data_IF_841326713281
#
_entry.id   IF_841326713281
#
_cell.length_a   1.000
_cell.length_b   1.000
_cell.length_c   1.000
_cell.angle_alpha   90.00
_cell.angle_beta   90.00
_cell.angle_gamma   90.00
#
_symmetry.space_group_name_H-M   'P 1'
#
loop_
_entity.id
_entity.type
_entity.pdbx_description
1 polymer ?
#
# COMPACT_ATOMS: atom_id res chain seq x y z
N UNK A 1 6.82 12.42 18.25
CA UNK A 1 5.39 12.75 17.75
C UNK A 1 5.31 12.29 16.26
N UNK A 2 4.37 11.33 16.21
CA UNK A 2 4.15 11.27 14.84
C UNK A 2 4.30 11.92 13.62
N UNK A 3 3.44 13.61 14.20
CA UNK A 3 3.72 14.32 13.16
C UNK A 3 5.59 14.69 12.41
N UNK A 4 5.92 14.55 13.53
CA UNK A 4 7.85 15.04 13.21
C UNK A 4 8.03 13.85 12.73
N UNK A 5 7.98 12.93 12.84
CA UNK A 5 8.58 11.98 11.93
C UNK A 5 8.06 11.56 10.26
N UNK A 6 6.73 11.43 10.33
CA UNK A 6 5.84 11.49 9.17
C UNK A 6 6.71 12.89 8.08
N UNK A 7 6.84 14.14 9.14
CA UNK A 7 7.02 15.92 8.48
C UNK A 7 8.65 15.42 7.66
N UNK A 8 9.30 14.81 8.52
CA UNK A 8 10.98 14.55 8.09
C UNK A 8 10.90 13.26 6.84
N UNK A 9 9.83 12.57 7.00
CA UNK A 9 10.03 11.52 5.71
C UNK A 9 9.71 12.49 4.53
N UNK A 10 8.33 12.74 4.55
CA UNK A 10 7.82 13.66 3.60
C UNK A 10 8.63 14.53 2.99
N UNK A 11 9.34 15.50 3.87
CA UNK A 11 10.28 16.59 3.38
C UNK A 11 11.25 15.76 2.32
N UNK A 12 11.34 14.88 3.19
CA UNK A 12 13.11 13.86 2.64
C UNK A 12 12.91 13.76 0.51
N UNK A 13 11.59 12.87 0.83
CA UNK A 13 10.87 12.23 -0.45
C UNK A 13 10.60 13.52 -1.15
N UNK A 14 9.56 14.54 -1.13
CA UNK A 14 9.43 15.79 -1.96
C UNK A 14 10.66 16.39 -2.17
N UNK A 15 12.19 16.70 -1.57
CA UNK A 15 12.80 17.24 -2.19
C UNK A 15 13.86 16.34 -3.30
N UNK A 16 13.82 14.81 -3.30
CA UNK A 16 14.59 14.57 -4.19
C UNK A 16 13.27 14.11 -5.11
N UNK A 17 11.99 13.72 -5.16
CA UNK A 17 10.59 13.73 -6.18
C UNK A 17 10.39 14.77 -7.18
N UNK A 18 10.41 15.96 -6.59
CA UNK A 18 10.60 17.13 -7.09
C UNK A 18 10.93 17.52 -8.25
N UNK A 19 12.79 17.35 -7.77
CA UNK A 19 13.91 16.96 -8.80
C UNK A 19 14.10 16.50 -10.31
N UNK A 20 13.34 15.25 -10.03
CA UNK A 20 13.18 13.52 -10.63
C UNK A 20 11.73 13.44 -11.32
N UNK A 21 10.94 13.36 -10.92
CA UNK A 21 9.75 13.02 -11.11
C UNK A 21 9.63 11.05 -11.34
N UNK A 22 9.28 11.14 -12.52
CA UNK A 22 9.06 9.35 -12.82
C UNK A 22 10.73 8.64 -12.80
N UNK A 23 11.56 9.34 -13.19
CA UNK A 23 12.91 8.78 -13.70
C UNK A 23 13.81 8.50 -12.24
N UNK A 24 13.80 9.52 -11.59
CA UNK A 24 14.25 9.49 -10.05
C UNK A 24 13.91 8.47 -9.37
N UNK A 25 12.60 8.22 -9.43
CA UNK A 25 11.22 7.42 -8.85
C UNK A 25 12.05 5.60 -9.42
N UNK A 26 11.94 5.71 -10.60
CA UNK A 26 12.69 4.13 -10.97
C UNK A 26 14.22 3.71 -11.01
N UNK A 27 14.75 4.95 -10.77
CA UNK A 27 15.77 4.61 -10.74
C UNK A 27 16.56 3.89 -8.85
N UNK A 28 15.23 5.06 -8.02
CA UNK A 28 15.27 4.63 -6.57
C UNK A 28 15.38 3.41 -6.11
N UNK A 29 13.79 2.89 -7.05
CA UNK A 29 13.21 1.69 -6.96
C UNK A 29 14.13 0.37 -6.93
N UNK A 30 15.23 0.99 -7.95
CA UNK A 30 16.11 -0.51 -8.07
C UNK A 30 17.02 -0.72 -7.09
N UNK A 31 17.52 0.31 -6.37
CA UNK A 31 18.34 0.32 -5.29
C UNK A 31 17.39 -0.12 -3.86
N UNK A 32 16.46 -0.07 -3.79
CA UNK A 32 15.16 -0.39 -3.33
C UNK A 32 14.94 -1.53 -3.25
N UNK A 33 15.00 -2.31 -4.06
CA UNK A 33 14.81 -3.62 -4.75
C UNK A 33 15.68 -4.53 -3.98
N UNK A 34 16.90 -4.15 -4.06
CA UNK A 34 17.98 -5.13 -3.21
C UNK A 34 17.88 -5.37 -2.07
N UNK A 35 17.75 -3.41 -1.63
CA UNK A 35 17.28 -3.51 0.06
C UNK A 35 16.33 -4.72 0.59
N UNK A 36 15.24 -4.33 -0.33
CA UNK A 36 13.75 -5.34 0.40
C UNK A 36 13.84 -6.84 0.06
N UNK A 37 14.85 -7.47 -0.49
CA UNK A 37 15.16 -8.46 -0.91
C UNK A 37 16.25 -8.57 0.16
N UNK A 38 16.95 -7.76 0.99
CA UNK A 38 18.06 -8.62 1.99
C UNK A 38 16.73 -8.59 3.38
N UNK A 39 16.03 -7.46 3.45
CA UNK A 39 14.84 -7.41 4.26
C UNK A 39 14.37 -8.61 4.52
N UNK A 40 13.86 -8.88 3.46
CA UNK A 40 13.14 -10.44 3.20
C UNK A 40 13.88 -11.69 4.11
N UNK A 41 14.99 -11.90 3.27
CA UNK A 41 15.95 -12.66 3.99
C UNK A 41 16.06 -12.80 5.13
N UNK A 42 16.37 -11.56 5.69
CA UNK A 42 16.40 -11.52 6.89
C UNK A 42 14.94 -11.80 8.02
N UNK A 43 14.27 -11.08 7.74
CA UNK A 43 12.91 -12.20 7.85
C UNK A 43 12.54 -13.43 8.27
N UNK A 44 13.06 -14.30 6.81
CA UNK A 44 12.69 -15.42 6.77
C UNK A 44 13.50 -16.35 7.06
N UNK A 45 15.02 -15.61 7.58
CA UNK A 45 15.58 -16.30 8.88
C UNK A 45 15.62 -16.29 10.11
N UNK A 46 15.19 -15.25 10.75
CA UNK A 46 14.48 -15.28 12.14
C UNK A 46 13.27 -15.97 12.36
N UNK A 47 12.41 -15.91 10.88
CA UNK A 47 11.05 -16.85 11.62
C UNK A 47 11.58 -18.16 11.64
N UNK A 48 12.73 -18.72 10.68
CA UNK A 48 12.87 -20.13 9.97
C UNK A 48 13.56 -20.18 11.65
N UNK A 49 14.13 -19.52 12.41
CA UNK A 49 14.75 -19.78 13.61
C UNK A 49 14.02 -20.00 15.00
N UNK A 50 13.17 -19.09 15.26
CA UNK A 50 12.05 -18.82 15.91
C UNK A 50 11.00 -19.88 16.00
N UNK A 51 10.76 -20.35 14.90
CA UNK A 51 9.83 -21.66 14.65
C UNK A 51 10.84 -23.10 15.14
N UNK A 52 11.76 -23.36 14.92
CA UNK A 52 12.52 -24.57 15.10
C UNK A 52 12.50 -24.38 16.78
N UNK A 53 12.88 -23.35 17.48
CA UNK A 53 12.63 -23.00 19.04
C UNK A 53 11.58 -23.49 19.54
N UNK A 54 10.08 -23.40 18.72
CA UNK A 54 9.10 -23.94 19.35
C UNK A 54 8.35 -25.10 18.79
N UNK A 55 8.80 -26.06 18.05
CA UNK A 55 8.42 -27.00 16.98
C UNK A 55 7.76 -27.60 17.33
N UNK A 56 7.13 -28.04 18.49
CA UNK A 56 6.19 -29.40 18.80
C UNK A 56 4.64 -29.02 19.33
N UNK A 57 4.99 -28.38 20.24
CA UNK A 57 3.38 -27.61 20.79
C UNK A 57 3.11 -26.93 19.93
N UNK A 58 3.27 -25.97 19.37
CA UNK A 58 2.72 -24.89 18.53
C UNK A 58 1.79 -26.39 17.30
N UNK A 59 2.70 -27.17 16.90
CA UNK A 59 1.96 -28.01 15.97
C UNK A 59 0.80 -28.89 15.96
N UNK A 60 0.66 -29.07 17.58
CA UNK A 60 -0.87 -29.87 18.25
C UNK A 60 -1.60 -28.62 18.43
N UNK A 61 -1.27 -27.27 18.41
CA UNK A 61 -2.16 -25.89 18.66
C UNK A 61 -2.91 -25.78 16.99
N UNK A 62 -2.11 -26.19 16.34
CA UNK A 62 -2.20 -25.78 14.64
C UNK A 62 -3.78 -25.77 14.19
N UNK A 63 -4.24 -27.47 14.24
CA UNK A 63 -5.43 -27.96 14.07
C UNK A 63 -6.75 -27.28 14.36
N UNK A 64 -6.95 -26.72 15.69
CA UNK A 64 -7.90 -26.36 17.08
C UNK A 64 -8.04 -25.04 16.27
N UNK A 65 -7.35 -24.00 15.78
CA UNK A 65 -7.66 -22.73 15.12
C UNK A 65 -7.19 -22.42 13.98
N UNK A 66 -7.73 -23.44 13.12
CA UNK A 66 -7.50 -23.47 11.58
C UNK A 66 -9.00 -23.87 11.51
N UNK A 67 -9.88 -22.86 11.70
CA UNK A 67 -11.11 -23.29 11.20
C UNK A 67 -11.43 -22.75 9.68
N UNK A 68 -11.59 -23.31 8.57
CA UNK A 68 -12.17 -22.40 7.74
C UNK A 68 -13.99 -21.84 8.09
N UNK A 69 -13.85 -20.74 8.80
CA UNK A 69 -15.01 -20.05 9.00
C UNK A 69 -15.37 -19.43 7.85
N UNK A 70 -16.84 -19.42 7.88
CA UNK A 70 -17.34 -18.35 7.02
C UNK A 70 -17.09 -16.78 7.05
N UNK A 71 -16.71 -16.57 8.09
CA UNK A 71 -16.63 -15.31 8.11
C UNK A 71 -14.81 -14.76 7.72
N UNK A 72 -14.00 -16.10 7.64
CA UNK A 72 -12.31 -15.60 7.47
C UNK A 72 -12.42 -15.70 5.96
N UNK A 73 -13.26 -16.79 5.51
CA UNK A 73 -13.36 -17.22 3.81
C UNK A 73 -14.03 -15.81 3.69
N UNK A 74 -15.03 -14.72 3.79
CA UNK A 74 -15.72 -13.49 3.08
C UNK A 74 -15.00 -12.29 3.73
N UNK A 75 -14.14 -12.16 4.75
CA UNK A 75 -12.63 -11.36 4.92
C UNK A 75 -11.81 -11.27 3.81
N UNK A 76 -11.20 -12.63 3.52
CA UNK A 76 -10.21 -12.84 2.66
C UNK A 76 -10.54 -12.78 1.50
N UNK A 77 -11.86 -12.88 0.38
CA UNK A 77 -12.27 -12.65 -0.59
C UNK A 77 -12.64 -10.95 -0.66
N UNK A 78 -12.91 -9.86 0.13
CA UNK A 78 -12.98 -8.88 0.49
C UNK A 78 -11.86 -8.17 0.22
N UNK A 79 -10.67 -8.83 1.33
CA UNK A 79 -9.63 -7.95 0.77
C UNK A 79 -8.81 -8.32 -0.30
N UNK A 80 -8.83 -9.83 -1.00
CA UNK A 80 -8.89 -9.87 -2.52
C UNK A 80 -9.36 -9.05 -3.82
N UNK A 81 -10.59 -8.44 -3.47
CA UNK A 81 -11.42 -7.63 -4.59
C UNK A 81 -10.75 -6.30 -4.28
N UNK A 82 -10.58 -5.93 -2.72
CA UNK A 82 -10.14 -4.54 -2.75
C UNK A 82 -8.84 -4.18 -3.44
N UNK A 83 -8.36 -5.06 -2.70
CA UNK A 83 -6.84 -4.87 -3.21
C UNK A 83 -6.75 -4.80 -5.06
N UNK A 84 -7.34 -6.04 -5.45
CA UNK A 84 -7.14 -6.03 -7.01
C UNK A 84 -8.06 -4.55 -7.53
N UNK A 85 -9.11 -4.27 -7.06
CA UNK A 85 -9.46 -2.68 -7.64
C UNK A 85 -8.72 -1.84 -7.69
N UNK A 86 -7.76 -1.54 -6.19
CA UNK A 86 -6.76 -0.50 -5.91
C UNK A 86 -6.14 -0.53 -6.75
N UNK A 87 -5.27 -1.71 -6.98
CA UNK A 87 -4.04 -1.64 -7.77
C UNK A 87 -4.61 -1.59 -9.52
N UNK A 88 -5.82 -1.62 -9.85
CA UNK A 88 -6.85 -1.42 -11.59
C UNK A 88 -6.06 0.77 -11.41
N UNK A 89 -6.36 1.41 -10.27
CA UNK A 89 -6.46 2.66 -10.29
C UNK A 89 -4.95 3.43 -9.72
N UNK A 90 -4.12 2.48 -9.63
CA UNK A 90 -2.92 2.64 -8.88
C UNK A 90 -2.07 3.42 -10.38
N UNK A 91 -2.21 4.90 -10.32
CA UNK A 91 -1.62 5.86 -11.17
C UNK A 91 0.42 5.10 -11.41
N UNK A 92 0.53 4.86 -10.52
CA UNK A 92 2.05 4.98 -10.51
C UNK A 92 2.32 3.24 -11.18
N UNK A 93 1.34 2.67 -11.21
CA UNK A 93 1.71 1.38 -12.09
C UNK A 93 1.62 1.82 -13.39
N UNK A 94 0.53 2.65 -13.70
CA UNK A 94 0.19 2.84 -14.92
C UNK A 94 1.02 3.34 -15.84
N UNK A 95 2.18 4.78 -14.90
CA UNK A 95 2.69 5.15 -15.13
C UNK A 95 4.06 4.51 -15.82
N UNK A 96 4.47 3.18 -15.11
CA UNK A 96 5.33 2.27 -15.69
C UNK A 96 5.35 1.56 -17.05
N UNK A 97 3.48 1.59 -16.94
CA UNK A 97 3.02 0.61 -18.30
C UNK A 97 2.99 1.40 -19.64
N UNK A 98 2.93 3.09 -19.33
CA UNK A 98 3.21 3.80 -20.34
C UNK A 98 4.39 4.09 -20.65
N UNK A 99 5.92 3.96 -19.86
CA UNK A 99 6.68 4.09 -19.99
C UNK A 99 8.04 2.83 -20.39
N UNK A 100 6.84 1.69 -20.81
CA UNK A 100 7.58 0.53 -20.90
C UNK A 100 7.84 0.35 -22.78
N UNK A 101 9.24 0.20 -23.01
CA UNK A 101 9.45 0.35 -24.10
C UNK A 101 9.29 -0.73 -25.03
N UNK A 102 8.40 -1.59 -24.74
CA UNK A 102 7.39 -2.76 -25.43
C UNK A 102 6.57 -3.32 -25.33
N UNK A 103 5.83 -3.71 -25.90
CA UNK A 103 4.90 -5.07 -25.48
C UNK A 103 5.16 -6.64 -24.45
N UNK A 104 6.48 -6.85 -25.02
CA UNK A 104 7.20 -8.12 -24.64
C UNK A 104 7.96 -7.88 -22.93
N UNK A 105 8.56 -6.68 -23.04
CA UNK A 105 9.22 -6.22 -21.80
C UNK A 105 7.85 -5.97 -20.45
N UNK A 106 6.76 -5.47 -21.09
CA UNK A 106 5.79 -5.08 -20.48
C UNK A 106 5.26 -6.56 -19.39
N UNK A 107 5.04 -7.42 -20.62
CA UNK A 107 5.31 -8.97 -20.26
C UNK A 107 5.72 -9.35 -19.53
N UNK A 108 7.16 -9.31 -19.75
CA UNK A 108 8.30 -10.18 -18.70
C UNK A 108 8.44 -9.30 -17.27
N UNK A 109 7.68 -8.62 -17.32
CA UNK A 109 7.84 -7.01 -16.25
C UNK A 109 6.46 -7.94 -14.87
N UNK A 110 5.20 -7.92 -15.64
CA UNK A 110 4.12 -8.16 -14.64
C UNK A 110 4.28 -9.99 -14.60
N UNK A 111 5.18 -10.69 -15.49
CA UNK A 111 4.91 -12.49 -14.78
C UNK A 111 5.93 -12.12 -14.07
N UNK A 112 7.67 -11.68 -13.76
CA UNK A 112 8.45 -11.69 -12.94
C UNK A 112 7.66 -10.82 -11.47
N UNK A 113 7.06 -9.37 -11.59
CA UNK A 113 6.40 -9.22 -10.50
C UNK A 113 5.73 -10.25 -9.93
N UNK A 114 4.77 -11.00 -10.87
CA UNK A 114 3.57 -11.56 -10.12
C UNK A 114 4.40 -12.68 -9.17
N UNK A 115 5.44 -13.63 -9.90
CA UNK A 115 6.24 -14.28 -8.79
C UNK A 115 6.36 -13.70 -7.52
N UNK A 116 7.20 -12.98 -7.86
CA UNK A 116 8.06 -12.32 -6.62
C UNK A 116 7.24 -11.76 -5.44
N UNK A 117 5.89 -10.86 -5.98
CA UNK A 117 4.50 -10.30 -4.65
C UNK A 117 3.82 -11.57 -4.48
N UNK A 118 3.63 -12.51 -5.42
CA UNK A 118 3.00 -13.70 -4.66
C UNK A 118 4.45 -14.29 -3.44
N UNK A 119 5.34 -14.67 -3.32
CA UNK A 119 5.95 -14.89 -2.85
C UNK A 119 6.03 -14.13 -1.19
N UNK A 120 6.15 -12.59 -1.87
CA UNK A 120 6.13 -11.63 -0.47
C UNK A 120 5.19 -12.10 0.31
N UNK A 121 3.71 -11.78 -0.15
CA UNK A 121 2.79 -11.76 0.52
C UNK A 121 2.35 -13.11 0.78
N UNK A 122 2.87 -14.53 0.23
CA UNK A 122 2.64 -15.68 1.16
C UNK A 122 3.68 -15.71 2.50
N UNK A 123 4.49 -15.14 2.17
CA UNK A 123 5.92 -15.17 2.99
C UNK A 123 5.40 -14.32 4.57
N UNK A 124 5.03 -13.26 4.00
CA UNK A 124 4.41 -12.24 5.49
C UNK A 124 2.86 -12.98 6.10
N UNK A 125 2.33 -13.23 4.85
CA UNK A 125 0.96 -14.21 5.64
C UNK A 125 1.31 -15.05 6.79
N UNK A 126 2.34 -16.07 6.32
CA UNK A 126 2.79 -16.80 6.90
C UNK A 126 3.48 -16.25 8.69
N UNK A 127 4.19 -15.60 8.31
CA UNK A 127 4.66 -14.53 9.78
C UNK A 127 3.17 -14.26 10.77
N UNK A 128 2.33 -13.54 10.02
CA UNK A 128 0.65 -13.18 10.53
C UNK A 128 0.59 -14.13 11.04
N UNK A 129 0.49 -15.50 10.65
CA UNK A 129 -0.46 -16.57 11.07
C UNK A 129 0.51 -16.81 12.19
N UNK A 130 1.64 -17.03 12.96
CA UNK A 130 2.59 -17.61 12.93
C UNK A 130 1.86 -16.49 14.59
N UNK A 131 2.35 -15.64 14.55
CA UNK A 131 1.83 -14.30 15.53
C UNK A 131 0.88 -14.39 16.01
N UNK A 132 -0.22 -14.86 15.06
CA UNK A 132 -1.60 -15.19 15.54
C UNK A 132 -2.03 -16.34 16.58
N UNK A 133 -0.81 -17.18 16.52
CA UNK A 133 -1.17 -18.34 17.04
C UNK A 133 -0.40 -18.29 18.36
N UNK A 134 0.51 -17.86 18.17
CA UNK A 134 1.73 -17.67 19.40
C UNK A 134 1.07 -16.50 20.58
N UNK A 135 0.09 -15.82 20.35
CA UNK A 135 -0.72 -14.70 20.92
C UNK A 135 0.33 -13.22 21.61
N UNK A 136 1.44 -13.55 20.80
CA UNK A 136 2.82 -12.71 20.95
C UNK A 136 2.46 -11.07 20.55
N UNK A 137 1.36 -10.89 19.82
CA UNK A 137 0.91 -9.64 19.33
C UNK A 137 -0.42 -9.13 19.87
N UNK A 138 -0.51 -8.11 20.60
CA UNK A 138 -1.90 -6.97 20.73
C UNK A 138 -2.19 -6.31 19.74
N UNK A 139 -1.30 -5.50 18.68
CA UNK A 139 -1.71 -5.06 17.57
C UNK A 139 -1.22 -5.67 16.34
N UNK A 140 -2.19 -5.70 15.57
CA UNK A 140 -1.92 -7.01 13.90
C UNK A 140 -0.99 -5.60 13.13
N UNK A 141 -1.14 -4.40 13.27
CA UNK A 141 0.01 -3.23 12.26
C UNK A 141 1.39 -3.47 12.84
N UNK A 142 1.36 -4.19 14.26
CA UNK A 142 2.97 -3.98 14.33
C UNK A 142 3.79 -4.78 14.36
N UNK A 143 2.94 -6.45 14.14
CA UNK A 143 3.32 -7.97 14.53
C UNK A 143 4.93 -7.97 13.23
N UNK A 144 5.20 -7.81 12.22
CA UNK A 144 6.45 -7.71 11.49
C UNK A 144 7.77 -7.32 12.92
N UNK A 145 7.73 -6.11 13.02
CA UNK A 145 8.15 -5.24 14.12
C UNK A 145 8.62 -5.70 15.56
N UNK A 146 7.48 -6.66 15.79
CA UNK A 146 7.12 -7.19 17.64
C UNK A 146 8.05 -8.39 17.40
N UNK A 147 8.49 -9.54 16.25
CA UNK A 147 9.20 -10.05 16.03
C UNK A 147 10.22 -10.32 15.98
N UNK A 148 10.72 -9.19 14.66
CA UNK A 148 11.98 -8.93 14.35
C UNK A 148 12.93 -8.11 15.41
N UNK A 149 12.33 -7.23 16.24
CA UNK A 149 13.16 -6.27 17.17
C UNK A 149 13.31 -6.86 18.43
N UNK A 150 14.42 -7.16 18.77
CA UNK A 150 15.26 -7.78 19.63
C UNK A 150 16.30 -6.41 21.08
N UNK A 151 15.72 -6.62 22.09
CA UNK A 151 16.34 -5.43 22.85
C UNK A 151 18.05 -5.74 22.91
N UNK A 152 18.08 -6.79 22.99
CA UNK A 152 19.67 -7.34 22.60
C UNK A 152 20.56 -6.64 21.77
N UNK A 153 20.05 -6.77 20.76
CA UNK A 153 20.95 -6.26 18.95
C UNK A 153 20.71 -4.87 18.67
N UNK A 154 20.95 -4.24 18.96
CA UNK A 154 21.20 -2.25 18.63
C UNK A 154 21.11 -2.77 17.07
N UNK A 155 22.04 -2.99 16.63
CA UNK A 155 23.04 -2.80 15.51
C UNK A 155 21.79 -3.83 14.38
N UNK A 156 21.15 -5.17 14.99
CA UNK A 156 19.86 -5.45 13.86
C UNK A 156 18.85 -4.38 14.41
N UNK A 157 18.13 -3.88 15.12
CA UNK A 157 17.01 -3.12 15.37
C UNK A 157 17.08 -1.47 14.58
N UNK A 158 18.80 -1.36 13.94
CA UNK A 158 18.93 -0.01 13.11
C UNK A 158 19.00 -0.82 11.70
N UNK A 159 19.09 -1.60 11.65
CA UNK A 159 19.24 -2.18 10.11
C UNK A 159 17.49 -2.61 9.91
N UNK A 160 16.97 -3.05 10.65
CA UNK A 160 15.20 -3.07 10.69
C UNK A 160 15.06 -1.63 10.60
N UNK A 161 15.45 -0.77 10.95
CA UNK A 161 14.94 0.66 10.98
C UNK A 161 14.94 1.39 9.93
N UNK A 162 16.60 1.08 8.93
CA UNK A 162 16.72 1.40 7.56
C UNK A 162 15.61 1.15 6.75
N UNK A 163 15.85 -0.49 6.88
CA UNK A 163 14.54 -1.24 5.82
C UNK A 163 13.56 -1.09 5.67
N UNK A 164 13.16 -0.63 6.99
CA UNK A 164 11.08 -0.28 7.19
C UNK A 164 11.11 1.40 6.25
N UNK A 165 12.14 2.03 6.89
CA UNK A 165 11.97 3.40 5.98
C UNK A 165 11.96 3.27 4.53
N UNK A 166 12.97 2.45 4.28
CA UNK A 166 13.58 2.45 2.51
C UNK A 166 11.69 1.47 1.65
N UNK A 167 11.48 1.06 2.57
CA UNK A 167 10.01 0.27 2.12
C UNK A 167 8.57 1.44 2.01
N UNK A 168 8.51 2.54 3.30
CA UNK A 168 8.11 3.85 3.17
C UNK A 168 8.44 4.92 2.12
N UNK A 169 9.65 5.01 1.78
CA UNK A 169 10.08 6.15 1.25
C UNK A 169 9.80 5.36 -0.13
N UNK A 170 9.86 4.44 -0.62
CA UNK A 170 9.37 3.77 -2.42
C UNK A 170 8.19 4.45 -2.30
N UNK A 171 7.31 3.71 -1.69
CA UNK A 171 5.89 4.25 -1.45
C UNK A 171 5.37 5.33 -1.51
N UNK A 172 6.22 6.10 -1.03
CA UNK A 172 5.99 7.93 -0.70
C UNK A 172 5.99 8.75 -2.23
N UNK A 173 7.12 7.94 -2.67
CA UNK A 173 8.30 8.31 -4.13
C UNK A 173 7.23 8.18 -5.15
N UNK A 174 6.90 7.25 -5.64
CA UNK A 174 6.05 6.38 -6.58
C UNK A 174 4.53 7.21 -6.25
N UNK A 175 4.16 7.51 -5.58
CA UNK A 175 2.68 8.28 -5.08
C UNK A 175 2.85 9.73 -5.34
N UNK A 176 4.00 10.27 -4.75
CA UNK A 176 4.27 11.73 -5.03
C UNK A 176 4.51 12.28 -6.80
N UNK A 177 5.37 11.23 -7.44
CA UNK A 177 5.16 11.28 -8.92
C UNK A 177 4.00 11.21 -9.50
N UNK A 178 3.62 9.86 -9.28
CA UNK A 178 2.09 9.81 -10.06
C UNK A 178 1.26 10.53 -9.87
N UNK A 179 0.67 11.31 -8.65
CA UNK A 179 -0.15 12.00 -8.09
C UNK A 179 0.32 13.52 -8.25
N UNK A 180 1.29 13.69 -8.34
CA UNK A 180 1.83 15.29 -9.09
C UNK A 180 1.85 15.36 -10.42
N UNK A 181 2.02 14.08 -11.43
CA UNK A 181 2.10 13.90 -12.59
C UNK A 181 0.44 14.29 -13.27
N UNK A 182 -0.64 13.84 -12.54
CA UNK A 182 -1.97 13.62 -12.54
C UNK A 182 -2.20 15.43 -12.29
N UNK A 183 -2.07 15.83 -11.34
CA UNK A 183 -2.21 17.15 -11.00
C UNK A 183 -2.04 18.28 -12.03
N UNK A 184 -0.48 17.76 -12.74
CA UNK A 184 0.24 18.87 -13.70
C UNK A 184 -1.45 18.46 -15.19
N UNK A 185 -1.34 17.43 -15.16
CA UNK A 185 -2.34 17.40 -16.71
C UNK A 185 -3.43 17.84 -16.39
N UNK A 186 -4.19 17.91 -15.20
CA UNK A 186 -5.43 18.29 -15.23
C UNK A 186 -5.39 19.96 -15.12
N UNK A 187 -4.23 20.58 -14.45
CA UNK A 187 -4.11 21.61 -13.87
C UNK A 187 -4.09 22.58 -15.39
N UNK A 188 -3.18 22.15 -16.48
CA UNK A 188 -2.98 22.30 -17.61
C UNK A 188 -4.37 22.84 -18.54
N UNK A 189 -5.34 21.45 -17.89
CA UNK A 189 -6.46 21.83 -19.39
C UNK A 189 -7.50 22.72 -19.09
N UNK A 190 -7.52 23.07 -17.69
CA UNK A 190 -7.89 24.37 -16.86
C UNK A 190 -7.45 25.78 -16.77
N UNK A 191 -6.23 25.75 -16.20
CA UNK A 191 -5.19 26.96 -16.46
C UNK A 191 -5.11 26.98 -17.09
N UNK A 192 -4.37 27.78 -17.67
CA UNK A 192 -3.22 27.76 -19.26
C UNK A 192 -1.86 28.47 -18.34
N UNK A 193 -1.66 27.83 -17.20
CA UNK A 193 -0.12 28.08 -16.34
C UNK A 193 0.83 27.17 -17.29
N UNK A 194 1.66 28.13 -17.82
CA UNK A 194 2.85 27.42 -18.53
C UNK A 194 3.98 26.74 -17.78
N UNK A 195 3.96 27.72 -16.61
CA UNK A 195 5.22 26.85 -15.43
C UNK A 195 4.82 25.42 -14.89
N UNK A 196 5.58 24.51 -15.48
CA UNK A 196 5.33 23.33 -15.08
C UNK A 196 5.92 23.33 -13.47
N UNK A 197 7.24 23.44 -13.81
CA UNK A 197 7.47 23.26 -12.01
C UNK A 197 6.67 23.96 -10.96
N UNK A 198 6.34 25.30 -11.55
CA UNK A 198 5.48 25.90 -10.25
C UNK A 198 4.19 24.80 -9.97
N UNK A 199 3.68 23.79 -10.97
CA UNK A 199 2.27 22.96 -10.64
C UNK A 199 2.98 22.21 -9.83
N UNK A 200 4.27 21.46 -10.11
CA UNK A 200 4.65 20.42 -9.26
C UNK A 200 4.94 20.81 -8.36
N UNK A 201 5.55 21.87 -7.90
CA UNK A 201 5.68 22.02 -6.35
C UNK A 201 4.53 22.43 -5.66
N UNK A 202 3.87 22.81 -6.33
CA UNK A 202 2.33 22.96 -5.51
C UNK A 202 1.45 21.76 -5.40
N UNK A 203 1.45 21.27 -6.22
CA UNK A 203 1.22 19.63 -5.94
C UNK A 203 2.17 18.74 -5.04
N UNK A 204 3.14 18.75 -4.50
CA UNK A 204 3.83 18.39 -3.22
C UNK A 204 3.11 19.10 -2.54
N UNK A 205 3.12 20.48 -2.40
CA UNK A 205 3.26 20.95 -0.89
C UNK A 205 1.48 20.95 -0.75
N UNK A 206 0.28 20.88 -1.33
CA UNK A 206 -1.06 19.96 -1.12
C UNK A 206 -1.02 18.48 -0.79
N UNK A 207 0.14 17.93 -1.03
CA UNK A 207 0.47 16.12 -0.60
C UNK A 207 1.04 16.24 0.62
N UNK A 208 1.98 17.23 0.75
CA UNK A 208 2.71 17.10 2.19
C UNK A 208 1.92 17.53 3.23
N UNK A 209 1.12 18.74 2.94
CA UNK A 209 0.09 19.27 4.32
C UNK A 209 -1.29 18.27 4.52
N UNK A 210 -1.74 17.10 3.71
CA UNK A 210 -2.80 16.51 3.84
C UNK A 210 -2.18 15.25 4.40
N UNK A 211 -0.76 14.71 3.95
CA UNK A 211 -0.52 13.51 4.57
C UNK A 211 0.11 14.06 6.28
N UNK A 212 0.54 15.35 6.03
CA UNK A 212 0.69 15.33 7.81
C UNK A 212 -0.66 15.68 8.31
N UNK A 213 -1.43 16.36 8.07
CA UNK A 213 -3.18 16.30 8.71
C UNK A 213 -3.39 15.18 9.21
N UNK A 214 -3.89 13.67 8.05
CA UNK A 214 -4.09 12.34 8.61
C UNK A 214 -3.05 11.65 9.40
N UNK A 215 -2.21 12.21 9.07
CA UNK A 215 -0.70 11.76 9.97
C UNK A 215 -0.89 12.21 11.55
N UNK A 216 -1.26 13.26 11.64
CA UNK A 216 -1.89 14.58 12.71
C UNK A 216 -2.80 13.74 14.07
N UNK A 217 -3.88 12.94 13.12
CA UNK A 217 -4.86 12.38 13.23
C UNK A 217 -4.39 10.70 14.05
N UNK A 218 -3.35 10.19 14.08
CA UNK A 218 -3.36 9.43 14.40
C UNK A 218 -4.44 7.79 13.88
N UNK A 219 -5.05 7.37 12.74
CA UNK A 219 -5.56 6.94 12.38
C UNK A 219 -4.55 6.01 11.92
N UNK A 220 -5.23 4.23 12.35
CA UNK A 220 -4.69 3.05 11.72
C UNK A 220 -4.88 2.77 10.32
N UNK A 221 -3.67 2.38 9.87
CA UNK A 221 -3.00 1.97 8.92
C UNK A 221 -4.14 1.11 7.97
N UNK A 222 -4.60 -0.02 8.39
CA UNK A 222 -5.59 -0.66 7.70
C UNK A 222 -7.03 -0.12 7.80
N UNK A 223 -7.11 1.13 8.84
CA UNK A 223 -8.50 2.23 8.29
C UNK A 223 -8.63 3.27 7.10
N UNK A 224 -7.23 3.54 6.85
CA UNK A 224 -7.15 4.04 5.47
C UNK A 224 -7.11 3.41 4.35
N UNK A 225 -6.51 2.19 4.43
CA UNK A 225 -6.36 1.36 2.96
C UNK A 225 -7.50 0.72 2.61
N UNK A 226 -8.42 0.62 3.69
CA UNK A 226 -9.62 0.26 3.53
C UNK A 226 -10.79 1.25 3.13
N UNK A 227 -10.67 2.50 3.50
CA UNK A 227 -11.25 3.39 2.93
C UNK A 227 -10.65 3.97 1.71
N UNK A 228 -9.42 3.90 1.45
CA UNK A 228 -9.17 4.08 -0.44
C UNK A 228 -9.50 3.11 -1.35
N UNK A 229 -9.80 2.06 -0.56
CA UNK A 229 -9.93 0.41 -1.83
C UNK A 229 -11.89 0.65 -1.63
N UNK A 230 -11.98 1.17 -0.68
CA UNK A 230 -13.94 1.52 -1.01
C UNK A 230 -13.96 2.40 -1.98
N UNK A 231 -12.97 3.84 -2.18
CA UNK A 231 -12.99 4.34 -3.36
C UNK A 231 -12.85 3.39 -4.36
N UNK A 232 -12.19 2.77 -4.77
CA UNK A 232 -11.29 2.35 -6.02
C UNK A 232 -12.77 1.44 -6.20
N UNK A 233 -12.80 -0.11 -5.33
CA UNK A 233 -13.78 -0.92 -5.85
C UNK A 233 -15.19 0.08 -6.10
N UNK A 234 -15.54 0.96 -5.89
CA UNK A 234 -16.98 2.02 -6.19
C UNK A 234 -16.89 2.42 -7.47
N UNK A 235 -15.74 3.16 -7.91
CA UNK A 235 -15.32 3.37 -9.68
C UNK A 235 -15.27 2.14 -10.00
N UNK A 236 -14.36 1.26 -9.75
CA UNK A 236 -14.09 -0.21 -10.73
C UNK A 236 -15.42 -0.58 -12.08
N UNK A 237 -16.48 -0.95 -11.59
CA UNK A 237 -17.54 -1.10 -11.80
C UNK A 237 -18.21 0.03 -12.72
N UNK A 238 -18.56 0.75 -12.93
CA UNK A 238 -18.90 2.18 -13.52
C UNK A 238 -18.31 2.47 -14.36
N UNK A 239 -16.43 2.39 -14.31
CA UNK A 239 -15.84 3.08 -15.11
C UNK A 239 -15.33 1.90 -16.48
N UNK A 240 -15.26 0.44 -15.81
CA UNK A 240 -14.95 -0.45 -16.71
C UNK A 240 -16.56 -0.34 -17.71
N UNK A 241 -17.49 -0.56 -17.38
CA UNK A 241 -18.66 -0.49 -17.93
C UNK A 241 -18.32 0.61 -19.46
N UNK A 242 -18.71 1.66 -18.36
CA UNK A 242 -18.30 3.15 -19.29
C UNK A 242 -17.47 2.71 -20.67
N UNK A 243 -16.03 2.22 -19.96
CA UNK A 243 -15.78 1.89 -21.71
C UNK A 243 -16.09 0.64 -22.38
N UNK A 244 -16.38 0.21 -22.06
CA UNK A 244 -17.47 -0.96 -22.99
C UNK A 244 -18.47 -0.51 -23.56
N UNK A 245 -19.08 0.30 -23.16
CA UNK A 245 -20.36 1.28 -23.87
C UNK A 245 -20.48 2.24 -23.93
N UNK A 246 -20.15 2.82 -25.36
CA UNK A 246 -19.75 4.09 -25.85
C UNK A 246 -21.23 4.55 -25.59
N UNK A 247 -22.30 3.95 -25.42
CA UNK A 247 -23.77 5.16 -25.25
C UNK A 247 -23.72 5.65 -24.11
N UNK A 248 -22.92 5.32 -22.98
CA UNK A 248 -23.69 6.03 -21.85
C UNK A 248 -22.78 7.26 -21.22
N UNK A 249 -23.48 8.35 -20.76
CA UNK A 249 -23.18 9.25 -20.67
C UNK A 249 -22.10 9.38 -19.28
N UNK A 250 -20.68 10.56 -19.10
CA UNK A 250 -20.17 10.45 -18.38
C UNK A 250 -20.93 10.58 -16.43
N UNK A 251 -21.72 11.36 -16.85
CA UNK A 251 -22.51 11.82 -15.70
C UNK A 251 -23.19 10.28 -15.31
N UNK A 252 -24.07 9.32 -16.19
CA UNK A 252 -24.14 8.24 -15.00
C UNK A 252 -23.01 7.22 -14.65
N UNK A 253 -22.08 7.79 -15.47
CA UNK A 253 -20.95 6.58 -14.55
C UNK A 253 -20.32 7.23 -12.93
N UNK A 254 -20.55 8.90 -12.98
CA UNK A 254 -20.11 9.81 -12.19
C UNK A 254 -21.46 9.40 -10.99
N UNK A 255 -22.16 9.44 -11.20
CA UNK A 255 -23.34 9.01 -10.42
C UNK A 255 -23.40 8.05 -9.83
N UNK A 256 -23.34 6.92 -10.60
CA UNK A 256 -23.17 5.42 -10.42
C UNK A 256 -21.98 5.24 -8.99
N UNK A 257 -20.99 5.77 -9.31
CA UNK A 257 -19.45 5.97 -8.53
C UNK A 257 -19.60 6.80 -6.99
N UNK A 258 -20.68 7.90 -7.38
CA UNK A 258 -21.54 8.67 -6.00
C UNK A 258 -22.15 7.79 -5.11
N UNK A 259 -23.16 6.97 -5.80
CA UNK A 259 -23.68 6.00 -4.93
C UNK A 259 -23.02 5.05 -4.30
N UNK A 260 -21.76 4.20 -5.26
CA UNK A 260 -21.38 3.40 -4.55
C UNK A 260 -20.66 3.57 -3.54
N UNK A 261 -19.57 4.87 -3.28
CA UNK A 261 -19.51 5.85 -1.89
C UNK A 261 -19.74 6.15 -0.94
N UNK A 262 -21.35 6.14 -1.26
CA UNK A 262 -22.02 6.57 -0.23
C UNK A 262 -22.94 5.71 0.23
N UNK A 263 -22.95 4.20 -0.26
CA UNK A 263 -24.02 2.71 0.55
C UNK A 263 -22.87 2.58 0.99
N UNK A 264 -21.17 2.28 0.25
CA UNK A 264 -20.44 1.80 1.12
C UNK A 264 -19.96 2.63 2.18
N UNK A 265 -19.88 3.93 2.23
CA UNK A 265 -19.79 4.28 4.22
C UNK A 265 -20.81 4.29 4.86
N UNK A 266 -21.91 3.88 4.50
CA UNK A 266 -23.19 3.74 5.57
C UNK A 266 -22.79 2.19 6.23
N UNK A 267 -22.48 1.27 5.20
CA UNK A 267 -21.25 0.26 6.19
C UNK A 267 -20.19 -0.11 6.47
N UNK A 268 -19.66 1.29 6.70
CA UNK A 268 -18.08 1.24 6.47
C UNK A 268 -17.77 1.44 8.33
N UNK A 269 -16.40 0.44 8.68
CA UNK A 269 -16.48 0.27 10.31
C UNK A 269 -16.03 1.68 10.77
N UNK A 270 -16.49 1.73 12.14
CA UNK A 270 -16.11 2.70 13.01
C UNK A 270 -14.22 3.00 13.19
N UNK A 271 -14.11 3.86 13.62
CA UNK A 271 -12.49 4.42 13.52
C UNK A 271 -11.46 3.40 14.08
N UNK A 272 -12.08 2.77 15.05
CA UNK A 272 -11.77 1.46 16.20
C UNK A 272 -12.31 0.01 16.17
N UNK A 273 -12.63 -0.21 14.96
CA UNK A 273 -13.22 -1.31 14.04
C UNK A 273 -14.47 -1.91 15.43
N UNK A 274 -14.51 -1.26 16.40
CA UNK A 274 -15.33 -2.24 17.38
C UNK A 274 -17.09 -1.87 16.88
N UNK A 275 -17.31 -1.43 16.04
CA UNK A 275 -19.04 -1.50 16.28
C UNK A 275 -19.09 -1.65 14.41
N UNK A 276 -19.20 -2.51 13.54
CA UNK A 276 -19.49 -2.98 12.56
C UNK A 276 -21.11 -2.30 12.85
N UNK A 277 -21.39 -1.55 11.76
CA UNK A 277 -22.79 -0.94 11.66
C UNK A 277 -24.00 -2.52 11.55
N UNK A 278 -23.43 -3.19 11.19
CA UNK A 278 -24.02 -4.68 10.81
C UNK A 278 -23.61 -5.93 12.23
#
# INVERSE_FOLDING_TARGET
PLWLTAGLIIFSTLIYSLKGGLKISIITDKFQFWIIIIFLIMIFYIFINEINFLSFELLNKFPSKINIEYNGFTAGLTFFIAVFATNLFDQGIWQRVYAAKNIDNLKKGFIGSFFIVFCVIFLLGLVGIYASITGAVKDPSTIIFSILVNKEYIFLNLLILILSLTLVLSSLDTLTASISSLFIIHSQSFIKIKNINFLYITSGVILAGSALYVSSKGLSILYLFLLADLLCCSAAIPIFYGFYNNKIKSEKVYFAILLGVISGLLFFPSLDFSKSIL
#
